data_IF_694206723878
#
_entry.id   IF_694206723878
#
_cell.length_a   1.000
_cell.length_b   1.000
_cell.length_c   1.000
_cell.angle_alpha   90.00
_cell.angle_beta   90.00
_cell.angle_gamma   90.00
#
_symmetry.space_group_name_H-M   'P 1'
#
loop_
_entity.id
_entity.type
_entity.pdbx_description
1 polymer ?
#
# COMPACT_ATOMS: atom_id res chain seq x y z
N UNK A 1 16.29 -27.50 7.40
CA UNK A 1 14.40 -27.00 6.66
C UNK A 1 14.36 -25.70 7.32
N UNK A 2 14.92 -25.48 8.73
CA UNK A 2 14.18 -24.34 9.37
C UNK A 2 14.20 -22.83 8.89
N UNK A 3 15.74 -23.31 8.93
CA UNK A 3 16.99 -21.25 8.07
C UNK A 3 16.16 -21.51 6.70
N UNK A 4 16.26 -22.81 5.80
CA UNK A 4 15.75 -22.63 4.72
C UNK A 4 14.29 -21.75 4.40
N UNK A 5 13.62 -22.40 5.53
CA UNK A 5 12.21 -21.43 5.70
C UNK A 5 12.10 -20.03 5.76
N UNK A 6 13.15 -19.55 6.65
CA UNK A 6 13.32 -18.71 7.19
C UNK A 6 13.65 -17.65 6.12
N UNK A 7 14.75 -17.83 5.19
CA UNK A 7 15.00 -16.97 4.19
C UNK A 7 14.29 -17.10 3.36
N UNK A 8 13.60 -18.01 2.87
CA UNK A 8 12.56 -18.54 1.73
C UNK A 8 11.48 -17.67 2.14
N UNK A 9 11.13 -17.18 3.57
CA UNK A 9 10.12 -16.28 3.71
C UNK A 9 10.43 -14.48 3.30
N UNK A 10 11.55 -14.36 4.27
CA UNK A 10 12.00 -13.00 3.51
C UNK A 10 12.31 -12.94 1.98
N UNK A 11 12.79 -13.68 1.52
CA UNK A 11 12.85 -13.46 -0.12
C UNK A 11 11.58 -13.73 -0.72
N UNK A 12 10.71 -13.79 -0.62
CA UNK A 12 8.90 -14.03 -0.53
C UNK A 12 8.66 -12.83 0.30
N UNK A 13 8.89 -11.95 1.29
CA UNK A 13 8.22 -11.05 1.75
C UNK A 13 8.95 -9.76 0.64
N UNK A 14 10.31 -9.74 0.30
CA UNK A 14 10.89 -8.73 0.13
C UNK A 14 11.74 -8.91 -0.96
N UNK A 15 11.57 -10.23 -1.94
CA UNK A 15 12.00 -10.06 -3.28
C UNK A 15 11.19 -9.41 -4.12
N UNK A 16 10.23 -9.33 -4.30
CA UNK A 16 9.73 -8.37 -5.13
C UNK A 16 9.97 -7.32 -5.19
N UNK A 17 10.14 -6.60 -3.56
CA UNK A 17 10.51 -4.97 -3.59
C UNK A 17 12.13 -5.27 -4.08
N UNK A 18 12.54 -5.88 -3.79
CA UNK A 18 14.60 -5.86 -3.93
C UNK A 18 14.26 -5.40 -5.59
N UNK A 19 13.45 -6.86 -6.19
CA UNK A 19 13.67 -6.81 -7.73
C UNK A 19 13.36 -5.40 -8.32
N UNK A 20 12.24 -4.69 -7.80
CA UNK A 20 11.64 -3.24 -8.30
C UNK A 20 12.52 -2.41 -7.79
N UNK A 21 13.20 -2.39 -6.81
CA UNK A 21 14.17 -1.17 -6.34
C UNK A 21 15.16 -1.26 -7.60
N UNK A 22 16.04 -2.33 -7.92
CA UNK A 22 17.19 -2.77 -8.64
C UNK A 22 16.51 -1.98 -9.86
N UNK A 23 15.28 -2.41 -10.56
CA UNK A 23 15.14 -2.18 -11.57
C UNK A 23 14.81 -0.81 -11.95
N UNK A 24 13.97 0.45 -11.16
CA UNK A 24 13.91 1.63 -10.26
C UNK A 24 15.05 2.20 -10.63
N UNK A 25 15.92 1.84 -9.61
CA UNK A 25 17.61 2.27 -9.96
C UNK A 25 18.21 1.97 -10.92
N UNK A 26 18.03 1.15 -12.10
CA UNK A 26 18.90 1.15 -13.02
C UNK A 26 18.21 1.59 -14.31
N UNK A 27 16.95 2.01 -14.13
CA UNK A 27 16.12 2.83 -15.59
C UNK A 27 15.90 4.04 -14.62
N UNK A 28 15.49 4.07 -14.04
CA UNK A 28 14.92 5.64 -13.77
C UNK A 28 15.29 6.22 -11.49
N UNK A 29 16.43 6.19 -11.91
CA UNK A 29 16.71 7.30 -10.12
C UNK A 29 16.10 8.15 -9.90
N UNK A 30 15.40 8.93 -10.68
CA UNK A 30 14.45 9.83 -10.25
C UNK A 30 13.44 9.37 -9.37
N UNK A 31 12.72 8.13 -9.91
CA UNK A 31 11.68 6.94 -9.53
C UNK A 31 12.28 6.49 -8.07
N UNK A 32 13.02 6.21 -7.41
CA UNK A 32 13.98 5.72 -6.76
C UNK A 32 13.66 7.10 -5.45
N UNK A 33 14.33 8.40 -5.74
CA UNK A 33 14.07 9.36 -4.42
C UNK A 33 12.56 9.63 -4.22
N UNK A 34 11.97 9.57 -5.21
CA UNK A 34 10.27 9.63 -4.73
C UNK A 34 9.59 8.45 -3.92
N UNK A 35 10.02 7.03 -4.56
CA UNK A 35 9.86 6.21 -3.66
C UNK A 35 10.68 6.18 -2.22
N UNK A 36 11.88 6.76 -1.83
CA UNK A 36 12.47 6.95 -0.52
C UNK A 36 11.16 8.40 0.26
N UNK A 37 10.82 9.22 -0.35
CA UNK A 37 10.10 10.14 -0.44
C UNK A 37 8.93 10.20 0.50
N UNK A 38 7.94 8.96 -0.09
CA UNK A 38 7.07 8.00 0.19
C UNK A 38 7.34 7.30 0.96
N UNK A 39 8.06 6.99 1.40
CA UNK A 39 8.67 5.85 2.41
C UNK A 39 8.56 6.54 3.49
N UNK A 40 9.49 7.97 3.47
CA UNK A 40 9.88 8.48 4.65
C UNK A 40 7.77 9.35 5.20
N UNK A 41 7.11 9.88 4.17
CA UNK A 41 5.55 9.91 4.34
C UNK A 41 4.98 8.99 5.24
N UNK A 42 5.08 8.06 4.71
CA UNK A 42 4.42 6.51 5.09
C UNK A 42 3.65 6.70 6.84
N UNK A 43 5.61 7.34 7.25
CA UNK A 43 5.57 6.99 8.81
C UNK A 43 4.43 7.78 9.64
N UNK A 44 4.13 8.93 8.59
CA UNK A 44 2.94 9.72 9.31
C UNK A 44 1.82 8.88 9.64
N UNK A 45 1.09 8.51 8.65
CA UNK A 45 -0.24 7.64 9.12
C UNK A 45 0.00 6.68 10.26
N UNK A 46 1.57 6.34 10.17
CA UNK A 46 1.67 5.21 11.73
C UNK A 46 1.53 5.86 12.80
N UNK A 47 2.21 7.04 12.65
CA UNK A 47 2.63 7.46 13.88
C UNK A 47 0.94 8.04 14.63
N UNK A 48 -0.11 8.28 13.41
CA UNK A 48 -1.58 9.26 13.83
C UNK A 48 -1.94 7.56 14.57
N UNK A 49 -1.83 6.57 13.58
CA UNK A 49 -2.87 5.33 14.33
C UNK A 49 -2.14 5.17 16.13
N UNK A 50 -0.32 4.98 16.05
CA UNK A 50 -0.28 4.98 17.41
C UNK A 50 -0.68 6.02 18.45
N UNK A 51 -0.71 6.99 17.76
CA UNK A 51 -1.63 8.07 19.12
C UNK A 51 -2.81 8.19 19.03
N UNK A 52 -3.74 7.33 18.23
CA UNK A 52 -4.84 7.08 18.43
C UNK A 52 -4.89 5.73 19.62
N UNK A 53 -4.27 4.84 19.38
CA UNK A 53 -3.90 4.03 20.10
C UNK A 53 -3.99 3.96 21.74
N UNK A 54 -3.18 4.85 21.46
CA UNK A 54 -2.01 5.81 23.42
C UNK A 54 -3.63 6.23 23.73
N UNK A 55 -4.36 6.92 23.19
CA UNK A 55 -5.36 7.66 23.62
C UNK A 55 -6.29 6.79 23.83
N UNK A 56 -6.36 5.24 22.96
CA UNK A 56 -7.30 4.44 23.78
C UNK A 56 -7.10 3.68 24.67
N UNK A 57 -5.74 3.56 25.11
CA UNK A 57 -5.66 2.80 26.76
C UNK A 57 -5.66 3.59 27.52
N UNK A 58 -5.40 5.24 27.06
CA UNK A 58 -5.56 6.24 28.02
C UNK A 58 -6.99 6.40 28.74
N UNK A 59 -7.74 6.73 27.83
CA UNK A 59 -9.54 6.33 28.31
C UNK A 59 -9.41 5.50 28.70
N UNK A 60 -9.03 3.71 29.10
CA UNK A 60 -9.77 3.08 29.82
C UNK A 60 -8.69 2.95 31.01
N UNK A 61 -8.16 3.88 31.66
CA UNK A 61 -7.49 3.59 32.38
C UNK A 61 -6.01 2.81 32.99
N UNK A 62 -5.68 2.73 31.94
CA UNK A 62 -4.46 1.88 31.49
C UNK A 62 -4.66 0.74 31.29
N UNK A 63 -5.58 0.04 31.39
CA UNK A 63 -5.94 -1.34 31.46
C UNK A 63 -5.10 -2.06 29.91
N UNK A 64 -4.86 -2.93 29.29
CA UNK A 64 -4.01 -3.01 28.14
C UNK A 64 -5.39 -3.37 27.29
N UNK A 65 -4.99 -3.25 26.05
CA UNK A 65 -6.09 -3.64 25.14
C UNK A 65 -6.51 -5.21 25.03
N UNK A 66 -5.37 -6.10 25.51
CA UNK A 66 -5.96 -7.69 25.88
C UNK A 66 -6.67 -7.72 27.02
N UNK A 67 -7.47 -6.39 27.38
CA UNK A 67 -8.67 -6.74 28.24
C UNK A 67 -9.72 -6.71 27.66
N UNK A 68 -9.55 -5.97 26.63
CA UNK A 68 -11.03 -6.13 25.72
C UNK A 68 -11.88 -6.78 25.04
N UNK A 69 -11.09 -8.14 25.26
CA UNK A 69 -11.28 -9.52 24.24
C UNK A 69 -11.84 -10.36 24.89
N UNK A 70 -11.91 -9.75 26.21
CA UNK A 70 -13.14 -10.45 27.30
C UNK A 70 -15.25 -10.69 26.69
N UNK A 71 -15.05 -10.06 25.98
CA UNK A 71 -16.21 -9.96 25.42
C UNK A 71 -15.85 -10.62 23.68
N UNK A 72 -15.27 -11.39 22.95
CA UNK A 72 -15.26 -11.58 22.10
C UNK A 72 -16.22 -11.98 20.91
N UNK A 73 -17.64 -11.75 21.37
CA UNK A 73 -18.91 -12.10 20.68
C UNK A 73 -19.16 -10.94 19.46
N UNK A 74 -18.63 -9.42 19.79
CA UNK A 74 -18.24 -8.04 19.08
C UNK A 74 -17.13 -7.59 18.65
N UNK A 75 -16.47 -8.18 17.82
CA UNK A 75 -15.43 -7.86 17.20
C UNK A 75 -15.39 -6.58 16.69
N UNK A 76 -16.65 -5.87 16.56
CA UNK A 76 -17.08 -4.86 16.14
C UNK A 76 -17.00 -3.34 17.27
N UNK A 77 -17.29 -4.65 18.49
CA UNK A 77 -17.10 -3.57 19.74
C UNK A 77 -15.67 -3.20 20.58
N UNK A 78 -14.47 -4.16 20.11
CA UNK A 78 -13.46 -4.21 20.56
C UNK A 78 -12.76 -3.10 19.84
N UNK A 79 -11.97 -2.17 20.91
CA UNK A 79 -11.14 -0.80 20.21
C UNK A 79 -10.24 -1.73 19.06
N UNK A 80 -9.84 -2.80 18.74
CA UNK A 80 -8.95 -2.41 18.00
C UNK A 80 -9.70 -2.81 16.13
N UNK A 81 -10.77 -2.65 16.04
CA UNK A 81 -11.20 -2.90 15.20
C UNK A 81 -11.34 -1.05 14.62
N UNK A 82 -11.37 -0.27 15.27
CA UNK A 82 -11.93 1.33 15.47
C UNK A 82 -10.21 1.29 15.33
N UNK A 83 -9.00 0.68 15.47
CA UNK A 83 -7.55 1.28 15.22
C UNK A 83 -7.55 0.86 14.41
N UNK A 84 -7.48 0.00 13.50
CA UNK A 84 -7.85 -0.21 12.07
C UNK A 84 -8.45 0.26 10.92
N UNK A 85 -9.80 0.72 11.46
CA UNK A 85 -10.55 1.35 10.46
C UNK A 85 -9.79 3.16 10.32
N UNK A 86 -8.90 3.95 11.75
CA UNK A 86 -8.96 4.66 11.94
C UNK A 86 -7.12 4.27 10.98
N UNK A 87 -6.11 3.18 11.03
CA UNK A 87 -5.12 3.64 10.07
C UNK A 87 -5.97 3.56 8.98
N UNK A 88 -6.63 2.51 8.20
CA UNK A 88 -6.97 2.57 6.80
C UNK A 88 -7.08 4.50 6.68
N UNK A 89 -7.88 4.68 6.90
CA UNK A 89 -8.24 6.09 7.31
C UNK A 89 -7.03 7.20 7.08
N UNK A 90 -6.74 7.30 7.44
CA UNK A 90 -5.12 7.71 7.63
C UNK A 90 -4.33 7.55 6.33
N UNK A 91 -3.97 6.31 6.44
CA UNK A 91 -3.18 5.56 5.48
C UNK A 91 -3.70 6.11 3.84
N UNK A 92 -4.87 6.39 3.51
CA UNK A 92 -5.44 6.83 2.53
C UNK A 92 -5.48 8.37 2.22
N UNK A 93 -6.04 9.14 3.56
CA UNK A 93 -6.18 10.29 3.27
C UNK A 93 -4.22 11.01 3.02
N UNK A 94 -3.30 10.06 3.43
CA UNK A 94 -2.03 10.16 2.79
C UNK A 94 -1.30 10.00 1.91
N UNK A 95 -1.99 8.73 1.41
CA UNK A 95 -1.98 8.87 -0.69
C UNK A 95 -2.55 9.02 -0.83
N UNK A 96 -3.66 10.31 -0.90
CA UNK A 96 -4.33 11.41 -1.92
C UNK A 96 -3.48 12.28 -1.63
N UNK A 97 -3.17 12.70 -0.38
CA UNK A 97 -2.19 13.88 -0.28
C UNK A 97 -0.84 13.95 -1.04
N UNK A 98 -0.24 12.88 -0.94
CA UNK A 98 0.76 12.01 -1.65
C UNK A 98 0.96 12.63 -3.19
N UNK A 99 -0.34 12.12 -3.76
CA UNK A 99 -0.63 11.93 -4.78
C UNK A 99 -1.69 13.41 -5.67
N UNK A 100 -1.79 14.44 -4.51
CA UNK A 100 -1.99 15.40 -4.86
C UNK A 100 -0.75 16.05 -5.39
N UNK A 101 0.48 15.75 -4.30
CA UNK A 101 1.25 16.79 -4.07
C UNK A 101 2.38 16.63 -5.51
N UNK A 102 2.54 14.83 -5.88
CA UNK A 102 2.71 14.56 -7.38
C UNK A 102 2.68 15.57 -8.05
N UNK A 103 0.90 15.43 -8.26
CA UNK A 103 0.47 16.18 -9.47
C UNK A 103 0.49 17.62 -9.31
N UNK A 104 0.61 18.13 -8.53
CA UNK A 104 1.00 19.84 -8.52
C UNK A 104 2.36 19.85 -8.69
N UNK A 105 3.63 18.55 -8.05
CA UNK A 105 4.51 19.48 -8.72
C UNK A 105 5.36 19.30 -10.15
N UNK A 106 4.44 18.11 -11.07
CA UNK A 106 4.00 17.71 -12.13
C UNK A 106 4.31 19.13 -12.82
N UNK A 107 2.99 19.16 -12.21
CA UNK A 107 2.47 20.76 -13.01
C UNK A 107 3.61 21.96 -12.69
N UNK A 108 4.12 22.04 -12.14
CA UNK A 108 5.01 23.24 -11.46
C UNK A 108 6.05 22.81 -12.36
N UNK A 109 6.31 22.11 -12.35
CA UNK A 109 7.89 21.42 -13.46
C UNK A 109 7.27 21.77 -14.45
N UNK A 110 6.35 21.32 -15.46
CA UNK A 110 5.75 21.63 -16.58
C UNK A 110 5.79 23.31 -17.05
N UNK A 111 5.67 24.01 -15.84
CA UNK A 111 5.27 25.69 -16.16
C UNK A 111 6.98 25.80 -16.46
N UNK A 112 8.17 25.30 -16.20
CA UNK A 112 9.88 25.51 -16.32
C UNK A 112 9.70 24.94 -17.54
N UNK A 113 8.86 24.27 -18.16
CA UNK A 113 9.57 23.15 -19.42
C UNK A 113 10.23 22.06 -19.16
N UNK A 114 10.01 21.36 -17.83
CA UNK A 114 10.56 20.50 -17.61
C UNK A 114 9.86 19.53 -16.91
N UNK A 115 10.10 18.07 -16.69
CA UNK A 115 8.98 16.81 -16.29
C UNK A 115 9.83 16.19 -15.59
N UNK A 116 8.75 15.77 -14.52
CA UNK A 116 9.41 15.30 -13.13
C UNK A 116 9.59 13.41 -13.69
N UNK A 117 8.72 12.88 -14.91
CA UNK A 117 8.90 11.33 -15.55
C UNK A 117 7.99 11.44 -16.79
N UNK A 118 9.36 11.53 -17.93
CA UNK A 118 8.85 10.95 -19.37
C UNK A 118 8.88 9.46 -19.23
N UNK A 119 7.18 9.11 -19.60
CA UNK A 119 7.04 8.04 -20.32
C UNK A 119 5.60 7.81 -20.73
N UNK A 120 5.40 6.56 -21.35
CA UNK A 120 3.93 6.47 -22.02
C UNK A 120 2.74 5.72 -21.06
N UNK A 121 3.14 5.30 -19.61
CA UNK A 121 2.44 5.72 -18.96
C UNK A 121 2.43 6.83 -17.49
N UNK A 122 2.71 8.03 -18.28
CA UNK A 122 2.93 9.10 -17.48
C UNK A 122 2.84 8.50 -15.89
N UNK A 123 1.95 9.31 -15.30
CA UNK A 123 2.45 9.51 -13.72
C UNK A 123 2.25 8.23 -13.41
N UNK A 124 1.37 6.78 -13.92
CA UNK A 124 1.46 5.62 -13.26
C UNK A 124 2.64 5.04 -12.57
N UNK A 125 3.73 5.47 -13.33
CA UNK A 125 4.97 4.91 -12.60
C UNK A 125 5.54 5.80 -11.71
N UNK A 126 4.91 6.95 -11.83
CA UNK A 126 5.48 7.93 -10.62
C UNK A 126 4.76 7.83 -9.03
N UNK A 127 3.03 7.25 -9.38
CA UNK A 127 2.48 6.54 -8.35
C UNK A 127 2.79 5.00 -8.19
N UNK A 128 3.63 4.51 -8.85
CA UNK A 128 3.56 3.13 -8.44
C UNK A 128 4.78 3.18 -7.52
N UNK A 129 5.83 4.26 -8.06
CA UNK A 129 7.03 4.27 -6.77
C UNK A 129 6.62 4.91 -5.60
N UNK A 130 5.53 5.67 -5.51
CA UNK A 130 5.06 6.32 -4.17
C UNK A 130 4.31 5.36 -3.35
N UNK A 131 3.92 4.29 -4.25
CA UNK A 131 3.08 3.01 -3.27
C UNK A 131 4.21 2.02 -3.07
N UNK A 132 5.01 1.78 -3.81
CA UNK A 132 6.38 1.28 -3.57
C UNK A 132 7.15 1.44 -2.32
N UNK A 133 7.62 3.17 -1.85
CA UNK A 133 7.64 3.50 -0.86
C UNK A 133 7.50 3.29 0.57
N UNK A 134 6.15 3.11 0.54
CA UNK A 134 4.71 3.35 1.36
C UNK A 134 4.83 1.53 1.87
N UNK A 135 4.65 0.43 0.78
CA UNK A 135 4.71 -0.80 1.15
C UNK A 135 6.54 -1.20 1.49
N UNK A 136 7.36 -0.69 1.33
CA UNK A 136 8.57 -1.31 1.88
C UNK A 136 8.64 -0.91 3.21
N UNK A 137 8.32 0.54 3.53
CA UNK A 137 7.99 0.51 4.81
C UNK A 137 7.44 -0.16 6.03
N UNK A 138 6.45 -0.11 5.81
CA UNK A 138 4.95 -1.03 5.88
C UNK A 138 5.14 -2.44 6.14
N UNK A 139 5.54 -3.09 5.10
CA UNK A 139 6.90 -4.64 5.16
C UNK A 139 7.69 -4.17 6.13
N UNK A 140 8.79 -3.29 6.11
CA UNK A 140 9.60 -3.49 7.15
C UNK A 140 9.32 -3.11 8.86
N UNK A 141 7.92 -2.51 8.86
CA UNK A 141 7.43 -2.75 9.81
C UNK A 141 6.94 -3.83 11.10
N UNK A 142 5.84 -4.03 10.00
CA UNK A 142 5.20 -5.35 10.48
C UNK A 142 5.75 -6.52 10.38
N UNK A 143 6.67 -6.87 9.27
CA UNK A 143 7.53 -8.05 9.08
C UNK A 143 8.72 -7.92 9.29
N UNK A 144 9.02 -6.88 9.23
CA UNK A 144 10.42 -6.71 10.50
C UNK A 144 10.14 -7.14 11.80
N UNK A 145 9.42 -6.26 12.56
CA UNK A 145 8.57 -7.03 14.22
C UNK A 145 8.68 -8.03 14.15
N UNK A 146 7.91 -8.63 13.28
CA UNK A 146 7.52 -10.28 13.37
C UNK A 146 9.06 -10.94 13.64
N UNK A 147 9.76 -10.88 12.10
CA UNK A 147 11.32 -11.22 12.08
C UNK A 147 12.47 -10.84 13.48
N UNK A 148 12.21 -9.84 14.18
CA UNK A 148 13.00 -9.14 15.48
C UNK A 148 12.40 -10.13 16.34
N UNK A 149 10.93 -10.68 16.58
CA UNK A 149 10.64 -10.89 17.27
C UNK A 149 10.67 -12.66 17.40
N UNK A 150 11.03 -13.40 16.68
CA UNK A 150 11.64 -14.26 16.28
C UNK A 150 12.85 -14.70 16.53
N UNK A 151 14.21 -13.70 16.26
CA UNK A 151 15.25 -13.19 16.64
C UNK A 151 15.39 -13.38 18.37
N UNK A 152 14.65 -12.39 18.62
CA UNK A 152 14.45 -12.36 20.26
C UNK A 152 14.39 -13.36 21.04
N UNK A 153 13.62 -14.44 20.52
CA UNK A 153 13.36 -15.50 21.11
C UNK A 153 14.21 -16.76 20.82
N UNK A 154 15.32 -16.65 19.82
CA UNK A 154 16.19 -17.54 20.06
C UNK A 154 17.21 -17.11 20.26
N UNK A 155 17.49 -16.66 21.99
CA UNK A 155 19.11 -16.59 22.46
C UNK A 155 19.49 -17.89 22.68
N UNK A 156 21.05 -18.11 22.30
CA UNK A 156 21.74 -19.07 22.02
C UNK A 156 22.02 -20.12 22.56
N UNK A 157 21.39 -20.25 23.64
CA UNK A 157 20.85 -21.93 24.34
C UNK A 157 20.08 -22.78 24.10
N UNK A 158 19.01 -21.79 23.24
CA UNK A 158 17.68 -22.81 22.42
C UNK A 158 17.88 -22.64 21.15
N UNK A 159 17.70 -23.66 20.58
CA UNK A 159 17.71 -23.07 18.80
C UNK A 159 16.96 -22.78 18.46
N UNK A 160 17.84 -21.26 17.62
CA UNK A 160 17.01 -20.64 16.38
C UNK A 160 15.38 -20.03 16.24
N UNK A 161 14.38 -21.70 16.33
CA UNK A 161 13.37 -21.42 15.74
C UNK A 161 12.82 -22.48 17.09
N UNK A 162 11.84 -22.35 17.82
CA UNK A 162 11.16 -23.08 18.58
C UNK A 162 9.83 -23.93 17.65
N UNK A 163 9.92 -24.76 17.75
CA UNK A 163 8.58 -25.33 17.11
C UNK A 163 7.30 -24.99 17.11
N UNK A 164 7.35 -24.41 17.98
CA UNK A 164 5.91 -23.66 18.62
C UNK A 164 5.74 -22.43 18.06
N UNK A 165 7.25 -21.33 17.21
CA UNK A 165 7.30 -20.17 16.79
C UNK A 165 6.78 -20.57 15.35
N UNK A 166 7.44 -21.02 14.85
CA UNK A 166 6.91 -21.19 13.67
C UNK A 166 5.51 -21.83 13.08
N UNK A 167 5.63 -22.90 13.55
CA UNK A 167 3.71 -23.51 13.81
C UNK A 167 2.32 -23.13 14.26
N UNK A 168 2.42 -22.34 13.56
CA UNK A 168 0.48 -22.41 13.49
C UNK A 168 0.09 -23.40 14.23
N UNK A 169 -0.86 -23.56 15.30
CA UNK A 169 -0.93 -24.33 15.87
C UNK A 169 -1.95 -25.21 14.95
N UNK A 170 -1.42 -26.87 15.02
CA UNK A 170 -1.53 -27.42 14.07
C UNK A 170 -3.10 -27.75 13.68
N UNK A 171 -4.21 -27.29 14.54
CA UNK A 171 -4.93 -27.93 14.20
C UNK A 171 -5.83 -27.18 13.19
N UNK A 172 -5.64 -25.43 12.47
CA UNK A 172 -6.21 -25.03 11.71
C UNK A 172 -6.15 -24.48 10.40
N UNK A 173 -4.14 -24.88 10.54
CA UNK A 173 -3.67 -24.58 8.89
C UNK A 173 -2.48 -25.66 9.09
N UNK A 174 -2.45 -27.01 9.12
CA UNK A 174 -1.57 -27.94 9.08
C UNK A 174 -0.27 -27.84 8.34
N UNK A 175 -0.24 -27.16 7.03
CA UNK A 175 0.42 -27.54 6.13
C UNK A 175 1.44 -26.06 6.14
N UNK A 176 1.11 -24.95 6.45
CA UNK A 176 2.04 -23.29 6.39
C UNK A 176 2.32 -23.11 7.59
N UNK A 177 3.26 -22.96 7.46
CA UNK A 177 4.44 -22.22 8.84
C UNK A 177 3.57 -20.55 8.80
N UNK A 178 3.45 -20.31 10.00
CA UNK A 178 3.33 -18.76 10.17
C UNK A 178 4.09 -17.46 9.85
N UNK A 179 5.16 -17.80 9.41
CA UNK A 179 6.27 -17.05 9.25
C UNK A 179 6.32 -16.93 7.56
N UNK A 180 5.92 -18.08 6.59
CA UNK A 180 5.69 -18.26 5.36
C UNK A 180 4.64 -17.35 5.05
N UNK A 181 2.88 -17.98 6.11
CA UNK A 181 1.98 -17.27 6.02
C UNK A 181 2.37 -15.41 6.03
N UNK A 182 2.73 -14.99 6.58
CA UNK A 182 3.12 -13.70 7.08
C UNK A 182 3.65 -12.85 5.69
N UNK A 183 4.66 -13.52 5.45
CA UNK A 183 5.49 -13.14 4.26
C UNK A 183 4.79 -13.36 2.83
N UNK A 184 3.79 -14.07 2.78
CA UNK A 184 3.08 -14.31 1.56
C UNK A 184 1.87 -13.00 1.42
N UNK A 185 1.19 -12.49 2.92
CA UNK A 185 0.50 -11.98 3.02
C UNK A 185 0.81 -10.19 3.25
N UNK A 186 2.34 -10.45 3.55
CA UNK A 186 2.90 -9.21 3.08
C UNK A 186 3.41 -8.81 1.79
N UNK A 187 3.41 -9.55 0.96
CA UNK A 187 3.94 -10.02 -0.68
C UNK A 187 2.79 -9.44 -1.17
N UNK A 188 1.19 -10.29 -1.17
CA UNK A 188 0.15 -9.55 -1.85
C UNK A 188 -0.09 -8.16 -1.56
N UNK A 189 -0.01 -7.99 0.12
CA UNK A 189 -0.04 -6.25 0.60
C UNK A 189 0.67 -5.19 -0.16
N UNK A 190 2.10 -5.82 -0.32
CA UNK A 190 3.09 -4.59 -1.16
C UNK A 190 2.77 -4.31 -2.56
N UNK A 191 2.28 -5.26 -3.28
CA UNK A 191 1.69 -5.68 -4.72
C UNK A 191 0.21 -4.42 -4.51
N UNK A 192 -0.40 -4.64 -3.60
CA UNK A 192 -1.93 -3.91 -3.78
C UNK A 192 -1.44 -2.35 -3.55
N UNK A 193 -0.43 -1.97 -2.38
CA UNK A 193 0.00 -0.38 -2.65
C UNK A 193 0.62 0.36 -3.77
N UNK A 194 1.29 -0.67 -4.04
CA UNK A 194 2.17 -0.36 -5.47
C UNK A 194 0.83 0.09 -6.38
N UNK A 195 -0.50 -0.72 -6.57
CA UNK A 195 -1.15 -0.33 -7.70
C UNK A 195 -2.17 0.43 -6.97
N UNK A 196 -2.39 0.35 -5.56
CA UNK A 196 -3.60 2.00 -5.54
C UNK A 196 -2.88 2.63 -5.23
N UNK A 197 -1.50 3.13 -5.45
CA UNK A 197 -1.03 3.97 -5.50
C UNK A 197 -0.96 4.74 -7.11
N UNK A 198 -0.50 3.97 -7.64
CA UNK A 198 -0.63 3.86 -9.03
C UNK A 198 -2.13 4.40 -9.76
N UNK A 199 -2.98 4.20 -9.55
CA UNK A 199 -4.48 4.41 -9.33
C UNK A 199 -4.63 5.61 -8.78
N UNK A 200 -4.57 6.14 -7.54
CA UNK A 200 -4.94 6.95 -7.17
C UNK A 200 -4.12 8.19 -7.16
N UNK A 201 -2.74 7.86 -7.77
CA UNK A 201 -2.27 9.61 -8.45
C UNK A 201 -2.73 8.98 -10.01
N UNK A 202 -2.93 8.90 -10.70
CA UNK A 202 -4.13 8.92 -12.21
C UNK A 202 -5.07 9.53 -11.62
N UNK A 203 -5.72 8.94 -11.25
CA UNK A 203 -7.22 9.53 -10.42
C UNK A 203 -7.06 11.10 -9.97
N UNK A 204 -6.58 11.15 -9.15
CA UNK A 204 -6.15 12.47 -8.70
C UNK A 204 -5.70 13.66 -9.69
N UNK A 205 -4.75 12.96 -10.68
CA UNK A 205 -4.59 13.62 -11.73
C UNK A 205 -5.84 14.26 -12.59
N UNK A 206 -6.61 13.72 -13.19
CA UNK A 206 -7.81 13.42 -13.54
C UNK A 206 -8.47 14.57 -12.92
N UNK A 207 -8.82 14.71 -11.66
CA UNK A 207 -9.72 15.59 -11.00
C UNK A 207 -8.90 17.00 -10.75
N UNK A 208 -7.74 17.31 -10.87
CA UNK A 208 -7.12 18.33 -10.99
C UNK A 208 -6.80 18.96 -12.14
N UNK A 209 -7.09 17.83 -13.44
CA UNK A 209 -7.23 18.91 -14.84
C UNK A 209 -8.40 18.83 -15.11
N UNK A 210 -9.65 18.57 -14.37
CA UNK A 210 -11.01 19.14 -14.79
C UNK A 210 -11.78 20.34 -13.38
N UNK A 211 -10.08 20.83 -12.96
CA UNK A 211 -10.83 22.16 -11.88
C UNK A 211 -11.53 21.38 -10.41
N UNK A 212 -11.77 20.49 -9.92
CA UNK A 212 -12.30 19.50 -9.11
C UNK A 212 -11.47 19.65 -8.35
N UNK A 213 -9.72 19.48 -7.80
CA UNK A 213 -9.30 19.37 -6.80
C UNK A 213 -8.22 20.71 -6.66
N UNK A 214 -8.92 22.35 -7.24
CA UNK A 214 -8.12 23.24 -7.51
C UNK A 214 -8.35 23.95 -8.64
N UNK A 215 -7.63 25.34 -8.49
CA UNK A 215 -7.84 26.12 -9.41
C UNK A 215 -7.67 25.35 -10.58
N UNK A 216 -8.19 25.47 -12.16
CA UNK A 216 -8.17 24.35 -13.21
C UNK A 216 -6.62 24.83 -13.92
N UNK A 217 -5.79 24.06 -14.25
CA UNK A 217 -4.66 24.12 -14.60
C UNK A 217 -4.65 24.66 -16.33
N UNK A 218 -5.83 25.45 -16.48
CA UNK A 218 -5.60 26.00 -18.07
C UNK A 218 -4.44 26.48 -18.37
N UNK A 219 -4.04 26.25 -19.54
CA UNK A 219 -2.91 26.33 -20.36
C UNK A 219 -2.37 27.99 -19.73
N UNK A 220 -1.66 27.76 -19.32
CA UNK A 220 -0.49 29.38 -19.33
C UNK A 220 -0.31 30.38 -19.92
N UNK A 221 -1.22 30.79 -20.77
CA UNK A 221 -1.09 31.37 -22.55
C UNK A 221 0.43 31.58 -22.16
N UNK A 222 1.30 30.88 -23.34
CA UNK A 222 2.73 31.19 -23.19
C UNK A 222 3.42 32.33 -23.48
N UNK A 223 3.40 33.50 -22.69
CA UNK A 223 3.82 34.95 -22.89
C UNK A 223 5.79 34.51 -23.45
N UNK A 224 5.89 33.82 -22.98
CA UNK A 224 7.29 33.29 -23.27
C UNK A 224 8.03 33.65 -24.83
N UNK A 225 8.74 34.26 -24.67
CA UNK A 225 9.36 34.79 -26.52
C UNK A 225 10.10 33.12 -27.07
N UNK A 226 10.14 32.20 -26.58
CA UNK A 226 10.59 31.05 -27.44
C UNK A 226 10.50 30.74 -28.64
N UNK A 227 11.31 30.79 -29.82
CA UNK A 227 11.42 30.68 -30.86
C UNK A 227 9.92 29.20 -31.49
N UNK A 228 9.19 29.21 -32.40
CA UNK A 228 8.09 28.33 -32.47
C UNK A 228 8.93 26.75 -33.08
N UNK A 229 9.99 27.18 -33.42
CA UNK A 229 11.13 25.77 -34.44
C UNK A 229 11.09 24.84 -32.58
N UNK A 230 11.07 25.37 -31.49
CA UNK A 230 11.41 24.54 -30.23
C UNK A 230 10.18 24.18 -29.61
N UNK A 231 9.12 24.98 -29.51
CA UNK A 231 7.76 24.07 -29.11
C UNK A 231 6.96 23.18 -29.52
N UNK A 232 7.50 21.96 -29.18
CA UNK A 232 6.73 20.85 -29.23
C UNK A 232 5.82 21.12 -28.15
N UNK A 233 4.36 20.93 -28.64
CA UNK A 233 3.54 21.06 -27.03
C UNK A 233 3.85 19.61 -26.27
N UNK A 234 4.26 20.10 -24.84
CA UNK A 234 4.11 18.86 -24.08
C UNK A 234 3.04 18.07 -23.83
N UNK A 235 2.84 16.99 -24.25
CA UNK A 235 1.32 16.50 -24.50
C UNK A 235 0.63 16.34 -23.37
N UNK A 236 -0.40 16.92 -23.14
CA UNK A 236 -1.85 16.79 -21.75
C UNK A 236 -1.57 15.53 -21.60
N UNK A 237 -1.80 15.59 -19.82
CA UNK A 237 -1.92 14.09 -19.33
C UNK A 237 -3.01 13.69 -19.94
N UNK A 238 -3.23 12.28 -20.83
CA UNK A 238 -4.38 12.24 -20.78
C UNK A 238 -4.60 11.36 -19.07
N UNK A 239 -6.24 11.96 -18.54
CA UNK A 239 -6.43 11.73 -17.36
C UNK A 239 -7.69 10.32 -17.55
N UNK A 240 -8.04 9.77 -16.74
CA UNK A 240 -9.51 9.26 -15.95
C UNK A 240 -10.16 10.51 -16.72
N UNK A 241 -11.72 10.12 -16.70
CA UNK A 241 -12.57 10.99 -16.86
C UNK A 241 -12.68 11.04 -15.50
N UNK A 242 -13.28 12.32 -14.82
CA UNK A 242 -13.35 12.86 -13.39
C UNK A 242 -13.90 11.78 -12.82
N UNK A 243 -15.43 11.06 -13.24
CA UNK A 243 -16.02 10.30 -13.12
C UNK A 243 -15.49 8.68 -12.62
N UNK A 244 -14.71 8.33 -13.55
CA UNK A 244 -13.73 7.28 -13.27
C UNK A 244 -12.86 7.24 -12.21
N UNK A 245 -11.96 8.86 -12.09
CA UNK A 245 -11.07 8.75 -11.19
C UNK A 245 -11.79 8.68 -9.71
N UNK A 246 -13.23 9.34 -9.88
CA UNK A 246 -13.63 9.05 -8.21
C UNK A 246 -14.31 7.97 -7.74
N UNK A 247 -14.72 6.94 -8.94
CA UNK A 247 -15.20 5.74 -8.69
C UNK A 247 -13.32 4.91 -8.69
N UNK A 248 -12.79 5.04 -8.93
CA UNK A 248 -11.39 4.20 -8.62
C UNK A 248 -10.42 4.93 -7.16
N UNK A 249 -11.20 5.82 -6.73
CA UNK A 249 -10.64 6.14 -5.36
C UNK A 249 -11.28 5.47 -4.82
N UNK A 250 -12.74 5.65 -4.79
CA UNK A 250 -13.49 5.06 -3.89
C UNK A 250 -13.12 3.13 -3.63
N UNK A 251 -13.07 2.37 -4.88
CA UNK A 251 -12.55 1.20 -5.22
C UNK A 251 -11.09 0.85 -4.23
N UNK A 252 -10.23 2.10 -4.88
CA UNK A 252 -9.26 1.80 -3.80
C UNK A 252 -9.41 1.80 -2.39
N UNK A 253 -9.58 2.63 -1.82
CA UNK A 253 -10.24 2.62 -0.55
C UNK A 253 -11.40 1.60 0.49
N UNK A 254 -12.67 0.75 -0.90
CA UNK A 254 -12.89 -0.30 0.12
C UNK A 254 -11.78 -1.41 -0.32
N UNK A 255 -11.40 -1.64 -1.31
CA UNK A 255 -9.75 -2.82 -1.32
C UNK A 255 -8.86 -2.71 -0.51
N UNK A 256 -8.79 -1.55 0.02
CA UNK A 256 -7.96 -1.33 1.37
C UNK A 256 -8.75 -1.94 2.76
N UNK A 257 -9.67 -1.50 2.73
CA UNK A 257 -10.75 -1.80 4.19
C UNK A 257 -11.06 -3.62 3.88
N UNK A 258 -11.54 -4.04 3.51
CA UNK A 258 -11.11 -5.40 2.66
C UNK A 258 -10.38 -5.79 3.38
N UNK A 259 -9.26 -5.48 2.66
CA UNK A 259 -7.60 -6.24 2.87
C UNK A 259 -7.53 -6.72 4.27
N UNK A 260 -7.95 -4.92 5.07
CA UNK A 260 -7.50 -4.84 6.47
C UNK A 260 -8.40 -5.72 7.32
N UNK A 261 -9.58 -5.81 6.86
CA UNK A 261 -10.85 -6.35 8.00
C UNK A 261 -10.28 -7.73 7.72
N UNK A 262 -10.13 -8.47 7.04
CA UNK A 262 -9.66 -9.94 6.36
C UNK A 262 -7.86 -10.48 7.06
N UNK A 263 -7.36 -9.43 7.39
CA UNK A 263 -5.95 -8.98 8.26
C UNK A 263 -6.52 -9.33 9.86
N UNK A 264 -7.62 -8.35 10.28
CA UNK A 264 -7.82 -8.48 11.51
C UNK A 264 -8.88 -9.88 11.96
N UNK A 265 -9.50 -10.60 10.87
CA UNK A 265 -10.09 -11.95 11.40
C UNK A 265 -9.14 -12.80 11.34
N UNK A 266 -7.76 -12.86 10.59
CA UNK A 266 -6.37 -13.29 11.01
C UNK A 266 -5.51 -13.41 12.17
N UNK A 267 -5.83 -11.82 12.90
CA UNK A 267 -5.11 -12.33 14.21
C UNK A 267 -6.20 -12.84 15.30
N UNK A 268 -7.80 -13.26 14.84
CA UNK A 268 -8.24 -13.46 16.12
C UNK A 268 -7.85 -14.97 15.56
N UNK A 269 -7.60 -15.49 14.62
CA UNK A 269 -7.65 -16.92 14.55
C UNK A 269 -6.98 -18.20 15.99
N UNK A 270 -6.13 -17.54 16.71
CA UNK A 270 -6.04 -17.81 17.90
C UNK A 270 -6.90 -16.84 19.13
N UNK A 271 -7.19 -18.02 20.10
CA UNK A 271 -8.05 -17.31 21.27
C UNK A 271 -7.23 -17.64 22.67
N UNK A 272 -6.26 -16.80 23.04
CA UNK A 272 -5.37 -16.40 23.94
C UNK A 272 -6.19 -16.61 25.25
N UNK A 273 -7.76 -16.64 25.21
CA UNK A 273 -7.68 -17.42 26.52
C UNK A 273 -8.14 -18.71 27.29
N UNK A 274 -8.56 -19.54 25.74
CA UNK A 274 -8.90 -21.19 25.36
C UNK A 274 -7.16 -21.67 25.17
N UNK A 275 -6.48 -20.62 24.62
CA UNK A 275 -5.46 -21.58 23.98
C UNK A 275 -5.78 -22.37 23.24
N UNK A 276 -7.17 -22.46 22.33
CA UNK A 276 -7.34 -22.73 21.54
C UNK A 276 -7.45 -22.06 20.49
N UNK A 277 -7.08 -22.66 18.63
CA UNK A 277 -7.07 -22.02 17.61
C UNK A 277 -9.20 -22.07 17.01
N UNK A 278 -9.53 -21.04 16.54
CA UNK A 278 -11.09 -21.03 15.97
C UNK A 278 -11.06 -21.43 14.88
N UNK A 279 -12.13 -22.79 15.04
CA UNK A 279 -12.11 -23.35 13.74
C UNK A 279 -12.46 -22.88 12.57
N UNK A 280 -12.15 -22.69 11.37
CA UNK A 280 -12.84 -21.47 10.32
C UNK A 280 -12.30 -20.64 10.22
N UNK A 281 -11.40 -20.01 10.83
CA UNK A 281 -10.54 -18.57 10.91
C UNK A 281 -9.05 -19.32 10.71
N UNK A 282 -8.27 -17.94 10.28
CA UNK A 282 -6.83 -18.64 9.85
C UNK A 282 -6.66 -18.34 7.77
N UNK A 283 -5.49 -18.84 8.25
CA UNK A 283 -4.77 -19.24 6.58
C UNK A 283 -6.06 -19.90 4.92
N UNK A 284 -6.76 -20.48 5.77
CA UNK A 284 -7.58 -21.13 4.43
C UNK A 284 -8.67 -20.21 3.77
N UNK A 285 -8.81 -19.65 4.86
CA UNK A 285 -9.65 -18.25 4.49
C UNK A 285 -9.04 -17.13 4.48
N UNK A 286 -8.18 -16.81 4.70
CA UNK A 286 -7.73 -15.24 4.66
C UNK A 286 -6.79 -14.75 3.34
N UNK A 287 -5.70 -15.96 2.74
CA UNK A 287 -4.79 -15.81 1.81
C UNK A 287 -5.60 -15.74 0.17
N UNK A 288 -6.76 -16.31 0.27
CA UNK A 288 -7.38 -16.79 -0.64
C UNK A 288 -8.08 -15.18 -1.25
N UNK A 289 -8.57 -14.87 -0.14
CA UNK A 289 -9.41 -13.18 -0.11
C UNK A 289 -8.33 -11.84 0.12
N UNK A 290 -7.17 -12.62 0.61
CA UNK A 290 -6.36 -11.40 0.45
C UNK A 290 -5.46 -11.45 -1.33
N UNK A 291 -5.28 -12.54 -1.65
CA UNK A 291 -4.89 -13.13 -3.46
C UNK A 291 -6.13 -12.12 -4.34
N UNK A 292 -7.64 -12.50 -3.58
CA UNK A 292 -8.57 -11.60 -4.63
C UNK A 292 -8.22 -10.63 -4.70
N UNK A 293 -7.78 -9.92 -3.64
CA UNK A 293 -7.77 -8.48 -3.33
C UNK A 293 -6.83 -7.96 -4.13
N UNK A 294 -5.53 -8.56 -3.83
CA UNK A 294 -4.20 -8.37 -5.30
C UNK A 294 -4.29 -8.23 -6.61
N UNK A 295 -5.28 -9.23 -6.89
CA UNK A 295 -5.89 -9.66 -8.27
C UNK A 295 -6.64 -8.55 -8.63
N UNK A 296 -7.31 -8.26 -7.92
CA UNK A 296 -8.57 -6.90 -8.45
C UNK A 296 -7.84 -5.58 -8.60
N UNK A 297 -7.18 -5.27 -7.24
CA UNK A 297 -6.10 -3.99 -7.28
C UNK A 297 -5.39 -4.10 -8.64
N UNK A 298 -4.58 -4.93 -9.22
CA UNK A 298 -3.78 -5.15 -10.23
C UNK A 298 -4.68 -4.85 -11.64
N UNK A 299 -5.63 -5.74 -11.49
CA UNK A 299 -6.93 -5.35 -12.78
C UNK A 299 -6.83 -4.14 -12.98
N UNK A 300 -7.04 -2.87 -11.75
CA UNK A 300 -7.65 -1.53 -11.16
C UNK A 300 -6.52 -1.09 -11.89
N UNK A 301 -5.39 -1.49 -11.59
CA UNK A 301 -4.24 -0.59 -12.18
C UNK A 301 -3.97 -0.87 -13.70
N UNK A 302 -4.24 -1.80 -14.20
CA UNK A 302 -4.09 -2.30 -15.46
C UNK A 302 -4.89 -1.90 -16.60
N UNK A 303 -6.54 -1.57 -15.66
CA UNK A 303 -7.20 -0.99 -16.54
C UNK A 303 -7.50 0.23 -16.49
N UNK A 304 -7.07 1.37 -16.08
CA UNK A 304 -6.42 2.50 -15.91
C UNK A 304 -5.27 2.95 -16.68
N UNK A 305 -4.18 1.98 -16.49
CA UNK A 305 -3.34 2.07 -17.69
C UNK A 305 -3.72 1.75 -19.27
N UNK A 306 -4.64 0.76 -19.48
CA UNK A 306 -5.50 1.02 -20.78
C UNK A 306 -6.34 2.29 -21.40
N UNK A 307 -7.10 2.73 -20.40
CA UNK A 307 -7.84 3.59 -20.63
C UNK A 307 -6.79 4.85 -21.04
N UNK A 308 -5.46 5.25 -20.60
CA UNK A 308 -4.98 6.14 -20.84
C UNK A 308 -4.38 5.95 -22.59
N UNK A 309 -4.12 4.45 -22.62
CA UNK A 309 -3.57 4.46 -24.12
C UNK A 309 -4.37 4.85 -25.03
N UNK A 310 -5.75 3.91 -24.83
CA UNK A 310 -6.58 4.53 -25.63
C UNK A 310 -6.66 6.18 -26.37
N UNK A 311 -7.23 6.25 -25.35
CA UNK A 311 -7.51 8.42 -25.85
C UNK A 311 -6.40 8.57 -26.37
N UNK A 312 -5.40 8.18 -26.55
CA UNK A 312 -4.12 9.00 -27.38
C UNK A 312 -3.94 8.47 -28.70
N UNK A 313 -4.78 7.25 -28.98
CA UNK A 313 -4.41 7.20 -30.43
C UNK A 313 -5.77 7.97 -31.15
N UNK A 314 -6.86 7.85 -30.56
CA UNK A 314 -7.78 9.27 -30.93
C UNK A 314 -7.22 10.42 -31.16
N UNK A 315 -6.30 11.09 -30.50
CA UNK A 315 -5.99 12.05 -30.61
C UNK A 315 -4.73 12.27 -31.18
N UNK A 316 -4.06 11.66 -32.29
CA UNK A 316 -2.86 11.53 -32.85
C UNK A 316 -3.49 11.31 -34.63
N UNK A 317 -4.44 10.91 -34.43
CA UNK A 317 -5.03 11.09 -36.03
C UNK A 317 -6.36 12.44 -36.29
N UNK A 318 -6.38 12.80 -35.86
CA UNK A 318 -6.84 14.73 -36.23
C UNK A 318 -5.27 15.85 -35.57
#
# INVERSE_FOLDING_TARGET
MLTTLFWGSVLQAYGPLVVMMFAVLAFHPTLAVLAMASAFVSLVPIQMTSFVYMLVIASHGGASVSAFDSNAANAADSGRGWIVVCGVIFQELTRLALAYGVVRAEWFFRTHHQVLFASRFRLLPVGAACGFGMAATLSLLQFGALLQAIEALGDPGVSVVNDQAVLWERGTCPQLPFVFFQALSWCFMSVCHVSWSAVMTTSVAALVDNGTLGPSTAPVENTSPIPPRFRAPIPRPTTLRPTDGRIAIFMVIVLHFIASTVSLVNSDAFDITTAEAVAGRGCITTLPVQATVMIASIALAWAAARLDVCKRVDSQDL
#
